data_IF_750065043764
#
_entry.id   IF_750065043764
#
_cell.length_a   1.000
_cell.length_b   1.000
_cell.length_c   1.000
_cell.angle_alpha   90.00
_cell.angle_beta   90.00
_cell.angle_gamma   90.00
#
_symmetry.space_group_name_H-M   'P 1'
#
loop_
_entity.id
_entity.type
_entity.pdbx_description
1 polymer ?
#
# COMPACT_ATOMS: atom_id res chain seq x y z
N UNK A 1 -17.02 5.34 1.48
CA UNK A 1 -17.75 4.62 0.06
C UNK A 1 -18.87 3.68 0.57
N UNK A 2 -20.09 2.99 -0.18
CA UNK A 2 -20.55 2.23 0.31
C UNK A 2 -19.56 0.54 0.18
N UNK A 3 -20.37 -0.30 1.20
CA UNK A 3 -19.50 -1.57 1.70
C UNK A 3 -19.42 -2.32 0.09
N UNK A 4 -20.58 -2.44 -0.46
CA UNK A 4 -20.20 -3.18 -2.15
C UNK A 4 -19.16 -3.03 -2.94
N UNK A 5 -19.00 -1.22 -2.80
CA UNK A 5 -18.03 -1.01 -3.98
C UNK A 5 -16.58 -0.96 -3.19
N UNK A 6 -16.60 -1.41 -1.91
CA UNK A 6 -15.11 -1.52 -1.57
C UNK A 6 -14.77 -3.47 -1.90
N UNK A 7 -15.44 -4.02 -1.47
CA UNK A 7 -15.53 -5.23 -2.05
C UNK A 7 -15.41 -5.76 -3.08
N UNK A 8 -15.99 -4.91 -4.06
CA UNK A 8 -15.36 -5.01 -5.50
C UNK A 8 -14.16 -4.47 -6.13
N UNK A 9 -13.38 -3.75 -5.16
CA UNK A 9 -12.07 -3.07 -5.51
C UNK A 9 -11.30 -4.32 -5.14
N UNK A 10 -11.39 -4.94 -3.86
CA UNK A 10 -10.90 -6.01 -3.57
C UNK A 10 -10.66 -7.18 -4.34
N UNK A 11 -12.04 -7.52 -4.86
CA UNK A 11 -12.14 -8.66 -5.71
C UNK A 11 -11.20 -8.49 -6.80
N UNK A 12 -11.49 -7.48 -7.57
CA UNK A 12 -10.61 -6.61 -8.85
C UNK A 12 -8.89 -6.81 -8.66
N UNK A 13 -8.63 -5.85 -7.63
CA UNK A 13 -7.32 -6.09 -7.32
C UNK A 13 -7.07 -7.67 -7.34
N UNK A 14 -7.82 -8.29 -6.34
CA UNK A 14 -7.04 -9.93 -6.09
C UNK A 14 -6.87 -10.51 -7.46
N UNK A 15 -7.79 -10.19 -7.96
CA UNK A 15 -7.68 -11.19 -9.66
C UNK A 15 -6.25 -10.81 -10.83
N UNK A 16 -6.40 -9.39 -10.70
CA UNK A 16 -5.38 -8.57 -11.14
C UNK A 16 -3.90 -9.33 -10.71
N UNK A 17 -3.75 -8.84 -9.17
CA UNK A 17 -2.65 -9.08 -8.73
C UNK A 17 -1.97 -10.34 -8.15
N UNK A 18 -2.93 -11.16 -7.59
CA UNK A 18 -2.91 -12.49 -7.10
C UNK A 18 -3.14 -13.51 -8.37
N UNK A 19 -1.97 -12.83 -8.91
CA UNK A 19 -2.25 -14.52 -10.32
C UNK A 19 -0.91 -14.53 -10.46
N UNK A 20 -0.73 -16.10 -11.47
CA UNK A 20 0.59 -16.35 -11.32
C UNK A 20 1.23 -16.83 -9.67
N UNK A 21 2.34 -16.23 -10.26
CA UNK A 21 3.37 -15.97 -8.70
C UNK A 21 3.09 -15.95 -7.44
N UNK A 22 1.90 -14.99 -7.45
CA UNK A 22 1.05 -14.46 -6.06
C UNK A 22 -0.28 -15.19 -6.20
N UNK A 23 -0.63 -16.00 -6.91
CA UNK A 23 -2.06 -17.18 -6.65
C UNK A 23 -2.16 -17.72 -5.23
N UNK A 24 -1.45 -18.18 -4.45
CA UNK A 24 -1.61 -18.47 -3.06
C UNK A 24 -1.14 -16.88 -2.04
N UNK A 25 -1.24 -16.03 -2.39
CA UNK A 25 -0.86 -14.64 -1.35
C UNK A 25 -2.66 -14.52 -1.02
N UNK A 26 -2.29 -13.75 0.54
CA UNK A 26 -3.50 -13.50 0.98
C UNK A 26 -3.24 -11.86 1.03
N UNK A 27 -4.75 -11.03 0.65
CA UNK A 27 -4.82 -9.55 1.29
C UNK A 27 -5.28 -9.77 2.84
N UNK A 28 -4.62 -8.80 3.83
CA UNK A 28 -5.14 -8.49 4.79
C UNK A 28 -4.75 -7.23 4.91
N UNK A 29 -5.87 -6.83 5.83
CA UNK A 29 -6.08 -5.47 6.40
C UNK A 29 -6.05 -5.20 7.59
N UNK A 30 -5.10 -4.12 8.01
CA UNK A 30 -5.17 -3.75 9.43
C UNK A 30 -6.51 -3.06 10.16
N UNK A 31 -7.06 -3.84 11.15
CA UNK A 31 -8.41 -3.43 11.20
C UNK A 31 -8.66 -1.62 11.81
N UNK A 32 -7.38 -1.27 11.95
CA UNK A 32 -7.39 0.37 12.32
C UNK A 32 -6.96 1.24 10.87
N UNK A 33 -7.18 0.15 9.73
CA UNK A 33 -6.85 1.04 8.18
C UNK A 33 -8.40 1.21 8.08
N UNK A 34 -8.80 2.40 7.31
CA UNK A 34 -9.86 3.13 7.39
C UNK A 34 -10.08 2.73 5.82
N UNK A 35 -11.59 2.37 5.44
CA UNK A 35 -11.47 1.56 3.83
C UNK A 35 -11.36 2.28 2.75
N UNK A 36 -11.38 3.27 2.89
CA UNK A 36 -11.38 4.09 1.62
C UNK A 36 -9.85 4.40 1.54
N UNK A 37 -8.79 4.58 2.32
CA UNK A 37 -7.14 4.64 2.45
C UNK A 37 -7.04 2.95 2.00
N UNK A 38 -7.11 2.26 2.33
CA UNK A 38 -7.46 0.44 1.71
C UNK A 38 -7.39 0.62 0.31
N UNK A 39 -8.74 0.75 -0.43
CA UNK A 39 -9.33 1.54 -1.42
C UNK A 39 -7.98 2.28 -2.43
N UNK A 40 -7.84 3.20 -2.00
CA UNK A 40 -6.66 4.08 -2.05
C UNK A 40 -5.78 3.09 -2.92
N UNK A 41 -5.19 2.41 -1.76
CA UNK A 41 -3.87 1.80 -1.67
C UNK A 41 -3.71 0.64 -2.60
N UNK A 42 -4.77 -0.22 -2.76
CA UNK A 42 -5.27 -0.87 -3.88
C UNK A 42 -5.05 -0.61 -5.28
N UNK A 43 -5.85 0.11 -5.59
CA UNK A 43 -5.60 0.93 -6.67
C UNK A 43 -4.47 1.75 -7.32
N UNK A 44 -3.48 2.36 -6.49
CA UNK A 44 -2.67 2.47 -6.43
C UNK A 44 -1.70 1.42 -7.23
N UNK A 45 -1.69 0.49 -6.13
CA UNK A 45 -0.73 -1.11 -6.50
C UNK A 45 -0.76 -1.33 -7.61
N UNK A 46 -2.48 -1.56 -7.85
CA UNK A 46 -2.49 -2.13 -9.10
C UNK A 46 -2.93 -1.21 -10.57
N UNK A 47 -2.74 -0.29 -10.29
CA UNK A 47 -1.94 0.95 -11.62
C UNK A 47 -0.85 0.62 -11.89
N UNK A 48 0.11 0.85 -10.40
CA UNK A 48 1.58 1.04 -10.79
C UNK A 48 2.30 -0.15 -11.59
N UNK A 49 1.57 -1.72 -11.26
CA UNK A 49 1.66 -2.74 -11.62
C UNK A 49 1.69 -2.93 -13.08
N UNK A 50 0.10 -2.20 -13.53
CA UNK A 50 0.17 -2.01 -15.08
C UNK A 50 1.22 -1.15 -15.65
N UNK A 51 1.00 0.27 -15.18
CA UNK A 51 2.58 0.89 -15.57
C UNK A 51 3.98 0.21 -15.94
N UNK A 52 3.90 -1.39 -15.06
CA UNK A 52 5.34 -1.46 -14.91
C UNK A 52 5.58 -2.52 -16.70
N UNK A 53 4.42 -2.77 -16.88
CA UNK A 53 4.22 -3.05 -18.42
C UNK A 53 4.21 -2.70 -19.33
N UNK A 54 4.84 -0.72 -19.07
CA UNK A 54 5.10 -0.24 -20.28
C UNK A 54 6.56 0.80 -20.32
N UNK A 55 6.45 1.62 -20.30
CA UNK A 55 7.69 2.63 -20.33
C UNK A 55 8.54 2.72 -19.31
N UNK A 56 9.44 2.72 -18.91
CA UNK A 56 10.11 2.50 -17.47
C UNK A 56 10.42 4.06 -16.92
N UNK A 57 10.24 5.08 -17.44
CA UNK A 57 10.32 6.15 -16.91
C UNK A 57 8.93 7.02 -16.50
N UNK A 58 7.41 5.94 -17.76
CA UNK A 58 6.19 6.14 -17.00
C UNK A 58 5.94 5.10 -15.42
N UNK A 59 6.72 4.00 -15.29
CA UNK A 59 6.62 3.24 -13.88
C UNK A 59 7.03 3.62 -12.54
N UNK A 60 8.23 4.40 -13.07
CA UNK A 60 8.39 5.40 -11.74
C UNK A 60 8.35 6.41 -11.36
N UNK A 61 7.36 7.59 -12.50
CA UNK A 61 6.51 8.56 -12.06
C UNK A 61 5.43 8.08 -11.45
N UNK A 62 5.10 6.87 -11.92
CA UNK A 62 3.60 6.17 -10.96
C UNK A 62 3.80 6.11 -9.74
N UNK A 63 4.99 5.32 -9.84
CA UNK A 63 5.14 4.55 -8.70
C UNK A 63 5.42 5.77 -7.31
N UNK A 64 6.46 6.89 -8.07
CA UNK A 64 6.77 7.73 -6.93
C UNK A 64 5.09 8.70 -6.26
N UNK A 65 4.41 9.03 -7.26
CA UNK A 65 3.44 9.54 -7.11
C UNK A 65 2.41 8.28 -5.99
N UNK A 66 2.59 6.75 -6.24
CA UNK A 66 1.45 6.20 -5.35
C UNK A 66 2.25 6.20 -4.28
N UNK A 67 3.66 6.26 -3.88
CA UNK A 67 4.34 6.32 -2.73
C UNK A 67 3.83 7.51 -2.06
N UNK A 68 3.74 8.72 -2.43
CA UNK A 68 3.32 10.22 -2.37
C UNK A 68 2.48 10.19 -1.38
N UNK A 69 1.28 9.52 -2.15
CA UNK A 69 -0.26 9.36 -1.59
C UNK A 69 -0.47 8.70 -0.33
N UNK A 70 0.38 7.38 -0.73
CA UNK A 70 0.32 6.29 0.76
C UNK A 70 0.94 6.99 1.52
N UNK A 71 1.88 7.86 1.55
CA UNK A 71 2.64 8.18 2.65
C UNK A 71 1.80 9.66 3.41
N UNK A 72 0.86 10.42 2.50
CA UNK A 72 0.22 11.12 2.51
C UNK A 72 -1.12 10.75 3.85
N UNK A 73 -1.75 9.53 3.20
CA UNK A 73 -2.95 8.63 4.32
C UNK A 73 -2.36 8.26 5.39
N UNK A 74 -0.91 8.15 5.17
CA UNK A 74 -0.32 7.50 6.57
C UNK A 74 -0.38 5.94 6.69
N UNK A 75 -0.76 5.31 5.01
CA UNK A 75 -0.64 3.65 4.84
C UNK A 75 0.06 3.39 3.98
N UNK A 76 0.76 1.84 4.25
CA UNK A 76 1.72 1.14 3.61
C UNK A 76 1.10 -0.36 3.42
N UNK A 77 1.56 -0.67 2.19
CA UNK A 77 1.55 -1.80 1.59
C UNK A 77 3.01 -3.08 1.88
N UNK A 78 2.69 -4.32 2.60
CA UNK A 78 3.86 -5.01 2.87
C UNK A 78 3.58 -6.06 2.16
N UNK A 79 4.50 -6.74 1.59
CA UNK A 79 4.93 -8.34 1.26
C UNK A 79 5.21 -9.44 1.96
N UNK A 80 4.89 -10.22 2.78
CA UNK A 80 5.64 -11.36 3.49
C UNK A 80 5.50 -12.22 2.07
N UNK A 81 6.35 -12.77 1.95
CA UNK A 81 6.70 -13.88 0.89
C UNK A 81 6.89 -15.56 1.63
N UNK A 82 7.01 -15.22 2.88
CA UNK A 82 7.19 -16.32 3.95
C UNK A 82 5.84 -17.18 4.20
N UNK A 83 5.26 -15.64 4.96
CA UNK A 83 3.64 -16.47 5.10
C UNK A 83 2.76 -15.93 3.91
N UNK A 84 3.33 -15.76 2.68
CA UNK A 84 2.50 -15.23 1.35
C UNK A 84 1.60 -14.31 1.96
N UNK A 85 1.42 -12.78 2.03
CA UNK A 85 0.62 -12.12 2.43
C UNK A 85 1.10 -11.14 2.33
N UNK A 86 -0.04 -10.11 1.31
CA UNK A 86 -0.05 -8.42 1.06
C UNK A 86 -0.58 -7.70 2.26
N UNK A 87 -0.04 -7.12 2.81
CA UNK A 87 -0.40 -6.25 4.36
C UNK A 87 -0.97 -4.98 3.94
N UNK A 88 -1.75 -4.34 4.22
CA UNK A 88 -2.42 -2.98 4.42
C UNK A 88 -2.22 -2.58 5.97
N UNK A 89 -1.35 -1.69 6.25
CA UNK A 89 -1.13 -0.97 7.36
C UNK A 89 -1.24 0.06 7.73
N UNK A 90 -1.70 0.95 9.09
CA UNK A 90 -0.97 2.21 9.19
C UNK A 90 0.28 2.34 9.26
N UNK A 91 1.20 3.62 8.63
CA UNK A 91 2.32 3.76 8.87
C UNK A 91 2.89 4.13 10.03
N UNK A 92 3.84 3.29 10.84
CA UNK A 92 3.61 3.96 12.45
C UNK A 92 4.42 5.37 12.13
N UNK A 93 3.40 6.66 12.85
CA UNK A 93 4.03 7.62 12.65
C UNK A 93 5.28 7.50 13.57
N UNK A 94 6.40 7.74 12.77
CA UNK A 94 8.21 8.04 13.41
C UNK A 94 7.79 9.18 14.57
N UNK A 95 7.10 8.68 15.87
CA UNK A 95 7.25 9.57 17.13
C UNK A 95 8.68 9.70 17.47
N UNK A 96 9.01 8.56 16.80
CA UNK A 96 10.89 8.97 17.21
C UNK A 96 11.70 9.85 16.49
N UNK A 97 11.43 9.87 15.80
CA UNK A 97 12.12 11.11 15.02
C UNK A 97 12.33 12.47 15.57
N UNK A 98 10.87 12.74 16.28
CA UNK A 98 11.17 14.35 17.07
C UNK A 98 11.97 13.80 18.51
N UNK A 99 11.59 13.09 18.93
CA UNK A 99 12.38 12.53 20.40
C UNK A 99 13.97 12.42 20.01
N UNK A 100 14.32 11.59 18.94
CA UNK A 100 15.77 11.71 18.69
C UNK A 100 16.11 12.94 18.47
N UNK A 101 15.27 13.72 17.61
CA UNK A 101 16.27 15.47 17.34
C UNK A 101 16.34 16.43 18.73
N UNK A 102 15.22 15.89 19.29
CA UNK A 102 15.42 16.76 20.63
C UNK A 102 16.20 15.90 21.74
N UNK A 103 16.22 14.79 21.58
CA UNK A 103 18.12 14.32 22.37
C UNK A 103 18.94 14.65 21.60
N UNK A 104 19.49 15.20 20.08
CA UNK A 104 20.33 15.19 19.67
C UNK A 104 20.55 16.87 19.49
N UNK A 105 19.36 17.76 19.80
CA UNK A 105 19.75 19.73 19.82
C UNK A 105 19.97 19.90 21.56
N UNK A 106 19.80 19.29 22.20
CA UNK A 106 19.36 19.95 23.70
C UNK A 106 20.29 18.54 24.96
N UNK A 107 20.59 17.73 23.65
CA UNK A 107 21.78 16.25 24.79
C UNK A 107 23.27 16.89 24.67
#
# INVERSE_FOLDING_TARGET
>A
MRVEDFDKIVEMWKKHILSDVLKDYKLEIDEDVPKEFAAIALYLDSSTVRAAGEVLEYYDGYRQAASDILNLIGVEMLQDDTLKVIRIRRKAVEEDKQELLKKYIWG
#
